data_IF_632893106224
#
_entry.id   IF_632893106224
#
_cell.length_a   1.000
_cell.length_b   1.000
_cell.length_c   1.000
_cell.angle_alpha   90.00
_cell.angle_beta   90.00
_cell.angle_gamma   90.00
#
_symmetry.space_group_name_H-M   'P 1'
#
loop_
_entity.id
_entity.type
_entity.pdbx_description
1 polymer ?
#
# COMPACT_ATOMS: atom_id res chain seq x y z
N UNK A 1 14.87 -39.85 8.46
CA UNK A 1 13.48 -40.32 8.05
C UNK A 1 12.51 -39.18 7.67
N UNK A 2 12.38 -39.84 6.57
CA UNK A 2 11.72 -38.85 5.17
C UNK A 2 10.45 -39.47 4.87
N UNK A 3 9.49 -38.87 5.07
CA UNK A 3 8.05 -38.95 4.86
C UNK A 3 7.49 -38.54 3.95
N UNK A 4 7.52 -39.09 2.43
CA UNK A 4 7.02 -38.60 1.07
C UNK A 4 5.38 -38.35 1.10
N UNK A 5 4.55 -37.46 0.54
CA UNK A 5 3.52 -38.10 0.48
C UNK A 5 3.07 -37.19 -0.90
N UNK A 6 2.74 -38.61 -1.84
CA UNK A 6 2.68 -38.47 -2.83
C UNK A 6 1.24 -38.33 -3.40
N UNK A 7 0.58 -37.39 -3.59
CA UNK A 7 -0.69 -37.87 -4.44
C UNK A 7 -0.88 -37.65 -6.11
N UNK A 8 -1.32 -38.76 -6.43
CA UNK A 8 -1.51 -38.90 -7.81
C UNK A 8 -2.95 -38.81 -8.10
N UNK A 9 -3.49 -37.61 -9.12
CA UNK A 9 -4.80 -37.39 -9.07
C UNK A 9 -4.86 -37.74 -10.62
N UNK A 10 -5.78 -38.76 -10.45
CA UNK A 10 -6.51 -39.30 -11.84
C UNK A 10 -7.51 -38.09 -12.59
N UNK A 11 -7.02 -37.73 -14.01
CA UNK A 11 -7.48 -36.60 -14.94
C UNK A 11 -8.96 -38.39 -15.28
N UNK A 12 -9.71 -37.66 -14.77
CA UNK A 12 -10.85 -38.56 -16.20
C UNK A 12 -11.29 -37.26 -17.08
N UNK A 13 -11.57 -37.51 -18.41
CA UNK A 13 -11.68 -36.87 -19.52
C UNK A 13 -13.33 -37.49 -19.43
N UNK A 14 -13.95 -36.40 -19.97
CA UNK A 14 -15.31 -36.64 -20.68
C UNK A 14 -16.11 -34.96 -20.89
N UNK A 15 -15.89 -34.95 -22.22
CA UNK A 15 -16.95 -33.88 -23.12
C UNK A 15 -17.79 -34.42 -23.24
N UNK A 16 -19.18 -33.75 -23.18
CA UNK A 16 -20.39 -33.66 -24.30
C UNK A 16 -21.46 -32.70 -24.11
N UNK A 17 -21.61 -31.89 -24.75
CA UNK A 17 -22.90 -31.38 -24.85
C UNK A 17 -23.92 -30.87 -23.88
N UNK A 18 -24.32 -29.78 -23.49
CA UNK A 18 -26.08 -29.47 -22.94
C UNK A 18 -26.77 -29.24 -24.17
N UNK A 19 -27.77 -29.73 -24.30
CA UNK A 19 -28.86 -29.32 -24.84
C UNK A 19 -30.23 -29.26 -23.70
N UNK A 20 -30.85 -28.37 -23.67
CA UNK A 20 -31.53 -28.28 -23.14
C UNK A 20 -32.57 -29.19 -22.19
N UNK A 21 -32.97 -28.74 -20.78
CA UNK A 21 -34.07 -29.97 -20.43
C UNK A 21 -34.88 -28.52 -19.44
N UNK A 22 -35.90 -28.75 -19.16
CA UNK A 22 -36.76 -28.05 -18.32
C UNK A 22 -37.40 -28.72 -17.18
N UNK A 23 -37.83 -27.45 -16.36
CA UNK A 23 -38.99 -28.09 -15.45
C UNK A 23 -38.55 -29.45 -14.78
N UNK A 24 -38.26 -30.34 -13.33
CA UNK A 24 -38.73 -31.35 -12.70
C UNK A 24 -38.93 -30.33 -11.00
N UNK A 25 -39.86 -30.52 -10.67
CA UNK A 25 -40.58 -29.69 -9.69
C UNK A 25 -40.67 -31.98 -8.74
N UNK A 26 -39.86 -31.90 -7.65
CA UNK A 26 -40.77 -32.48 -6.69
C UNK A 26 -39.82 -33.21 -6.05
N UNK A 27 -40.44 -33.11 -4.53
CA UNK A 27 -40.33 -33.70 -3.22
C UNK A 27 -38.90 -34.59 -2.95
N UNK A 28 -38.43 -34.38 -2.07
CA UNK A 28 -37.24 -34.59 -1.34
C UNK A 28 -37.37 -34.23 0.37
N UNK A 29 -37.80 -35.44 1.23
CA UNK A 29 -37.82 -35.11 2.43
C UNK A 29 -36.50 -35.28 3.60
N UNK A 30 -35.76 -34.63 4.52
CA UNK A 30 -34.41 -35.16 4.92
C UNK A 30 -34.59 -36.21 5.86
N UNK A 31 -33.72 -36.90 5.12
CA UNK A 31 -33.17 -37.90 6.43
C UNK A 31 -31.63 -38.24 6.35
N UNK A 32 -31.41 -37.83 7.43
CA UNK A 32 -30.42 -38.27 8.09
C UNK A 32 -29.44 -37.20 9.28
N UNK A 33 -30.08 -37.46 10.44
CA UNK A 33 -29.10 -36.66 12.49
C UNK A 33 -27.85 -37.12 11.74
N UNK A 34 -26.73 -35.95 11.96
CA UNK A 34 -25.51 -36.26 12.80
C UNK A 34 -25.65 -35.32 13.59
N UNK A 35 -24.87 -36.72 14.81
CA UNK A 35 -24.96 -35.88 15.79
C UNK A 35 -23.72 -34.77 16.58
N UNK A 36 -24.30 -34.02 16.83
CA UNK A 36 -22.55 -33.46 17.29
C UNK A 36 -23.03 -33.35 19.14
N UNK A 37 -21.38 -33.84 19.78
CA UNK A 37 -21.14 -33.93 21.14
C UNK A 37 -21.22 -32.13 21.57
N UNK A 38 -22.12 -32.36 22.67
CA UNK A 38 -22.71 -31.25 23.74
C UNK A 38 -20.80 -31.15 24.49
N UNK A 39 -19.56 -30.23 24.11
CA UNK A 39 -19.24 -29.89 24.95
C UNK A 39 -19.61 -28.97 25.95
N UNK A 40 -19.95 -29.20 27.49
CA UNK A 40 -20.06 -27.89 28.39
C UNK A 40 -19.08 -27.61 29.37
N UNK A 41 -18.89 -26.40 28.66
CA UNK A 41 -17.94 -25.11 29.12
C UNK A 41 -18.83 -24.73 30.58
N UNK A 42 -18.64 -24.55 31.38
CA UNK A 42 -19.05 -24.02 33.16
C UNK A 42 -19.20 -22.62 33.08
N UNK A 43 -19.96 -21.93 33.87
CA UNK A 43 -20.22 -20.35 33.93
C UNK A 43 -18.95 -20.12 35.07
N UNK A 44 -17.95 -19.23 34.71
CA UNK A 44 -17.20 -18.46 35.69
C UNK A 44 -18.11 -17.26 36.43
N UNK A 45 -19.28 -16.97 37.64
CA UNK A 45 -19.68 -16.26 38.16
C UNK A 45 -18.02 -15.49 38.33
N UNK A 46 -18.30 -14.16 38.07
CA UNK A 46 -17.60 -13.11 38.79
C UNK A 46 -18.06 -12.00 39.17
N UNK A 47 -18.93 -11.51 40.36
CA UNK A 47 -19.17 -10.33 40.62
C UNK A 47 -17.99 -9.45 41.12
N UNK A 48 -18.04 -8.20 40.37
CA UNK A 48 -17.13 -6.89 41.13
C UNK A 48 -17.87 -5.34 40.88
N UNK A 49 -17.57 -5.22 42.15
CA UNK A 49 -18.32 -3.72 42.12
C UNK A 49 -17.78 -2.28 41.28
N UNK A 50 -18.92 -1.96 41.04
CA UNK A 50 -18.93 -0.24 40.80
C UNK A 50 -18.02 0.20 41.44
N UNK A 51 -16.42 1.13 41.03
CA UNK A 51 -15.92 1.77 42.20
C UNK A 51 -15.60 3.33 41.20
N UNK A 52 -16.37 4.50 41.78
CA UNK A 52 -16.91 5.70 41.41
C UNK A 52 -15.91 6.25 42.13
N UNK A 53 -14.75 7.05 41.56
CA UNK A 53 -13.83 8.36 41.85
C UNK A 53 -13.67 8.72 40.85
N UNK A 54 -13.91 10.76 41.15
CA UNK A 54 -13.40 11.46 40.50
C UNK A 54 -12.03 11.56 40.20
N UNK A 55 -11.83 12.81 39.62
CA UNK A 55 -10.23 12.95 39.33
C UNK A 55 -10.55 14.92 39.12
N UNK A 56 -9.67 15.30 40.07
CA UNK A 56 -9.07 16.72 40.81
C UNK A 56 -7.50 17.17 39.95
N UNK A 57 -7.68 18.47 39.59
CA UNK A 57 -6.27 18.58 38.83
C UNK A 57 -5.41 19.08 39.88
N UNK A 58 -4.23 18.26 39.96
CA UNK A 58 -2.90 18.97 40.78
C UNK A 58 -1.64 19.45 39.88
N UNK A 59 -1.42 20.83 39.69
CA UNK A 59 -0.50 21.08 38.71
C UNK A 59 0.82 21.17 39.96
N UNK A 60 2.22 20.74 39.21
CA UNK A 60 3.41 20.17 39.75
C UNK A 60 4.52 21.33 39.03
N UNK A 61 4.82 21.88 39.11
CA UNK A 61 5.82 22.71 38.34
C UNK A 61 7.46 21.93 39.15
N UNK A 62 8.46 21.50 37.75
CA UNK A 62 9.85 21.29 38.44
C UNK A 62 10.99 21.92 38.02
N UNK A 63 11.41 22.51 39.26
CA UNK A 63 12.70 23.27 39.41
C UNK A 63 13.74 21.81 38.95
N UNK A 64 14.76 22.39 38.10
CA UNK A 64 15.65 21.48 38.14
C UNK A 64 16.81 22.40 38.43
N UNK A 65 17.93 22.38 39.13
CA UNK A 65 19.44 23.31 39.37
C UNK A 65 19.79 21.96 40.23
N UNK A 66 21.12 21.86 40.25
CA UNK A 66 21.70 21.19 41.27
C UNK A 66 22.70 20.16 40.39
N UNK A 67 23.81 20.49 39.71
CA UNK A 67 25.18 19.80 39.28
C UNK A 67 25.63 19.47 40.77
N UNK A 68 26.53 18.38 40.86
CA UNK A 68 27.02 18.01 42.11
C UNK A 68 29.20 18.37 41.46
N UNK A 69 29.69 17.90 42.43
CA UNK A 69 31.02 18.76 42.65
C UNK A 69 32.20 17.55 42.05
N UNK A 70 32.97 17.71 40.78
CA UNK A 70 34.22 16.85 41.13
C UNK A 70 35.18 16.70 41.66
N UNK A 71 34.87 15.88 42.99
CA UNK A 71 36.44 15.44 43.79
C UNK A 71 37.45 14.60 42.88
N UNK A 72 38.52 15.50 42.74
CA UNK A 72 40.12 15.05 42.42
C UNK A 72 40.59 14.32 43.10
N UNK A 73 41.19 13.11 43.04
CA UNK A 73 41.97 12.05 43.30
C UNK A 73 43.05 11.62 42.38
N UNK A 74 44.30 12.52 43.52
CA UNK A 74 45.05 11.91 42.69
C UNK A 74 46.07 10.64 43.04
N UNK A 75 46.28 10.16 42.13
CA UNK A 75 47.61 8.85 42.32
C UNK A 75 48.71 9.19 42.02
N UNK A 76 49.27 8.65 43.27
CA UNK A 76 51.13 8.74 43.23
C UNK A 76 51.40 8.15 41.82
N UNK A 77 52.35 8.33 41.41
CA UNK A 77 52.73 7.22 40.59
C UNK A 77 54.35 6.50 41.38
N UNK A 78 53.97 5.46 41.63
CA UNK A 78 54.92 4.15 41.92
C UNK A 78 55.52 4.02 40.69
N UNK A 79 56.74 3.87 40.37
CA UNK A 79 57.53 3.61 39.13
C UNK A 79 58.24 1.64 39.48
N UNK A 80 57.21 0.88 38.95
CA UNK A 80 57.44 -0.49 39.50
C UNK A 80 58.31 -0.78 38.33
N UNK A 81 59.87 -0.94 38.85
CA UNK A 81 60.84 -1.99 37.87
C UNK A 81 60.50 -3.09 37.71
N UNK A 82 59.91 -4.18 36.68
CA UNK A 82 60.05 -4.67 36.55
C UNK A 82 60.82 -5.25 35.54
N UNK A 83 61.90 -6.18 35.87
CA UNK A 83 62.71 -7.13 35.61
C UNK A 83 62.17 -8.41 34.62
N UNK A 84 61.91 -7.78 33.31
CA UNK A 84 61.20 -8.74 32.31
C UNK A 84 62.51 -10.10 32.25
N UNK A 85 61.71 -11.21 32.45
CA UNK A 85 62.44 -12.19 31.70
C UNK A 85 62.22 -12.75 30.62
N UNK A 86 62.98 -12.80 29.49
CA UNK A 86 62.75 -12.81 28.33
C UNK A 86 62.15 -13.84 27.32
N UNK A 87 61.07 -14.74 28.37
CA UNK A 87 60.39 -15.55 27.39
C UNK A 87 59.07 -15.21 27.70
N UNK A 88 58.82 -14.54 28.54
CA UNK A 88 57.46 -14.11 28.65
C UNK A 88 56.61 -12.98 27.31
N UNK A 89 57.77 -12.09 26.91
CA UNK A 89 57.71 -11.29 26.57
C UNK A 89 57.48 -11.97 25.16
N UNK A 90 57.81 -12.98 24.67
CA UNK A 90 57.68 -13.22 23.30
C UNK A 90 56.24 -13.92 23.27
N UNK A 91 55.54 -14.32 24.35
CA UNK A 91 54.25 -15.09 24.46
C UNK A 91 53.13 -13.64 24.07
N UNK A 92 53.80 -12.89 25.01
CA UNK A 92 52.79 -11.40 25.00
C UNK A 92 52.71 -10.99 23.11
N UNK A 93 54.00 -10.39 22.62
CA UNK A 93 53.85 -10.27 21.31
C UNK A 93 53.24 -10.83 20.22
N UNK A 94 53.54 -12.61 20.58
CA UNK A 94 52.82 -13.51 19.77
C UNK A 94 51.04 -13.34 19.96
N UNK A 95 50.65 -13.02 21.11
CA UNK A 95 49.40 -12.84 21.44
C UNK A 95 48.50 -11.54 20.92
N UNK A 96 50.00 -10.83 21.04
CA UNK A 96 49.30 -9.32 20.66
C UNK A 96 49.25 -9.64 18.89
N UNK A 97 50.12 -10.03 18.28
CA UNK A 97 50.06 -10.11 16.84
C UNK A 97 49.26 -10.96 16.27
N UNK A 98 48.80 -11.64 17.12
CA UNK A 98 47.27 -12.78 16.86
C UNK A 98 46.10 -12.19 16.49
N UNK A 99 45.86 -11.42 17.56
CA UNK A 99 45.10 -10.17 18.25
C UNK A 99 44.97 -9.39 16.74
N UNK A 100 46.23 -8.58 16.91
CA UNK A 100 46.05 -7.82 15.60
C UNK A 100 45.89 -8.20 14.19
N UNK A 101 46.43 -9.71 13.68
CA UNK A 101 45.94 -10.26 12.75
C UNK A 101 44.78 -10.84 12.39
N UNK A 102 44.07 -11.03 13.57
CA UNK A 102 42.88 -11.91 13.58
C UNK A 102 41.67 -10.58 13.76
N UNK A 103 41.98 -9.20 13.90
CA UNK A 103 41.17 -7.70 13.61
C UNK A 103 41.39 -7.06 12.07
N UNK A 104 42.07 -7.58 11.48
CA UNK A 104 42.42 -7.08 10.19
C UNK A 104 41.27 -7.74 9.09
N UNK A 105 40.41 -8.95 9.46
CA UNK A 105 39.80 -9.42 8.26
C UNK A 105 38.29 -8.41 8.22
N UNK A 106 38.48 -7.29 8.62
CA UNK A 106 37.25 -6.46 8.10
C UNK A 106 37.78 -5.49 7.13
N UNK A 107 38.03 -6.16 5.67
CA UNK A 107 38.17 -5.35 4.75
C UNK A 107 37.51 -4.27 4.84
N UNK A 108 37.32 -2.95 4.60
CA UNK A 108 36.21 -1.83 4.40
C UNK A 108 36.04 -2.27 3.12
N UNK A 109 34.66 -3.23 3.05
CA UNK A 109 33.66 -3.24 1.82
C UNK A 109 33.99 -1.92 0.98
N UNK A 110 34.20 -2.22 0.34
CA UNK A 110 34.76 -1.31 -0.94
C UNK A 110 33.38 -0.57 -1.23
N UNK A 111 33.14 0.81 -0.86
CA UNK A 111 31.80 1.52 -1.12
C UNK A 111 30.87 1.43 -2.70
N UNK A 112 31.75 0.63 -3.29
CA UNK A 112 31.32 0.95 -4.88
C UNK A 112 30.03 -0.28 -5.48
N UNK A 113 29.55 -1.23 -4.51
CA UNK A 113 28.85 -1.95 -5.23
C UNK A 113 27.41 -2.33 -4.41
N UNK A 114 26.60 -1.69 -5.33
CA UNK A 114 24.95 -1.95 -4.48
C UNK A 114 24.63 -3.38 -3.97
N UNK A 115 24.24 -3.19 -3.10
CA UNK A 115 23.97 -4.17 -2.06
C UNK A 115 22.52 -5.28 -2.68
N UNK A 116 23.37 -6.40 -3.25
CA UNK A 116 22.62 -7.78 -3.24
C UNK A 116 21.73 -8.40 -2.44
N UNK A 117 20.49 -8.60 -2.37
CA UNK A 117 19.66 -8.78 -1.34
C UNK A 117 18.62 -10.33 -1.79
N UNK A 118 18.43 -11.22 -1.23
CA UNK A 118 17.69 -12.32 -1.13
C UNK A 118 16.44 -11.91 -0.45
N UNK A 119 14.68 -11.34 -1.41
CA UNK A 119 13.62 -10.92 -1.53
C UNK A 119 12.59 -11.76 -2.28
N UNK A 120 11.46 -11.44 -1.81
CA UNK A 120 10.20 -11.80 -2.14
C UNK A 120 9.73 -10.69 -3.13
N UNK A 121 9.60 -11.45 -4.64
CA UNK A 121 9.65 -10.05 -5.46
C UNK A 121 8.53 -10.57 -6.83
N UNK A 122 7.83 -9.93 -6.71
CA UNK A 122 6.79 -10.15 -7.65
C UNK A 122 7.14 -10.43 -9.63
N UNK A 123 7.05 -11.60 -10.10
CA UNK A 123 7.07 -11.55 -11.42
C UNK A 123 5.97 -12.18 -12.15
N UNK A 124 5.09 -11.56 -13.47
CA UNK A 124 4.34 -12.57 -13.68
C UNK A 124 2.91 -12.27 -12.82
N UNK A 125 2.76 -11.49 -11.97
CA UNK A 125 1.29 -11.96 -11.13
C UNK A 125 1.66 -12.66 -9.59
N UNK A 126 3.24 -13.19 -9.38
CA UNK A 126 2.84 -14.14 -8.97
C UNK A 126 4.74 -13.78 -8.24
N UNK A 127 4.44 -13.81 -6.30
CA UNK A 127 5.95 -13.73 -5.35
C UNK A 127 6.55 -14.95 -5.54
N UNK A 128 7.79 -14.85 -5.77
CA UNK A 128 9.16 -15.63 -5.49
C UNK A 128 10.60 -14.79 -5.21
N UNK A 129 11.41 -15.70 -4.40
CA UNK A 129 12.45 -15.40 -3.93
C UNK A 129 13.32 -14.68 -4.89
N UNK A 130 14.20 -13.58 -4.75
CA UNK A 130 14.64 -13.47 -6.06
C UNK A 130 15.91 -12.28 -5.28
N UNK A 131 17.14 -12.29 -5.98
CA UNK A 131 18.42 -11.72 -5.72
C UNK A 131 17.88 -9.86 -6.32
N UNK A 132 17.98 -9.35 -5.88
CA UNK A 132 17.69 -8.13 -6.35
C UNK A 132 18.54 -7.05 -5.95
N UNK A 133 19.36 -6.27 -6.50
CA UNK A 133 20.24 -5.09 -6.19
C UNK A 133 19.35 -4.02 -6.11
N UNK A 134 19.76 -3.16 -4.67
CA UNK A 134 19.51 -1.71 -4.19
C UNK A 134 20.74 -0.97 -4.78
N UNK A 135 19.79 0.04 -5.79
CA UNK A 135 21.23 0.58 -6.72
C UNK A 135 21.22 1.76 -6.05
N UNK A 136 20.20 2.22 -5.19
CA UNK A 136 20.22 3.82 -4.52
C UNK A 136 20.29 3.77 -3.25
N UNK A 137 20.66 2.51 -2.54
CA UNK A 137 20.94 2.02 -1.06
C UNK A 137 22.22 2.86 -0.77
N UNK A 138 22.27 3.69 0.29
CA UNK A 138 23.62 4.24 0.83
C UNK A 138 23.99 3.31 2.07
N UNK A 139 22.76 3.01 2.70
CA UNK A 139 23.30 1.78 3.96
C UNK A 139 21.90 0.94 4.08
N UNK A 140 22.22 -0.49 4.35
CA UNK A 140 21.79 -1.34 4.60
C UNK A 140 20.62 -1.49 6.26
N UNK A 141 22.01 -1.15 6.62
CA UNK A 141 21.35 -1.48 8.37
C UNK A 141 20.68 -0.31 8.57
N UNK A 142 21.12 0.98 8.52
CA UNK A 142 19.76 2.33 8.98
C UNK A 142 18.74 1.94 7.61
N UNK A 143 18.67 1.61 6.46
CA UNK A 143 17.82 1.36 5.30
C UNK A 143 18.07 2.86 4.78
N UNK A 144 19.09 3.28 4.70
CA UNK A 144 19.06 4.66 3.94
C UNK A 144 19.58 4.48 2.08
N UNK A 145 19.14 5.38 2.00
CA UNK A 145 19.53 5.58 0.13
C UNK A 145 18.91 6.98 -0.11
N UNK A 146 19.10 7.19 -1.50
CA UNK A 146 18.53 8.30 -2.21
C UNK A 146 17.28 8.52 -2.83
N UNK A 147 16.30 7.39 -2.79
CA UNK A 147 14.80 7.25 -2.96
C UNK A 147 13.53 6.81 -2.43
N UNK A 148 14.34 6.71 -0.56
CA UNK A 148 12.91 6.81 0.31
C UNK A 148 14.20 6.62 2.29
N UNK A 149 13.34 7.45 2.65
CA UNK A 149 13.86 7.36 4.73
C UNK A 149 12.81 7.07 5.57
N UNK A 150 13.02 6.17 6.08
CA UNK A 150 12.60 4.95 6.60
C UNK A 150 11.83 5.83 8.16
N UNK A 151 10.68 5.83 9.21
CA UNK A 151 11.05 5.95 10.83
C UNK A 151 9.67 5.17 11.18
N UNK A 152 9.77 4.59 12.49
CA UNK A 152 9.17 3.45 13.31
C UNK A 152 8.35 4.75 14.17
N UNK A 153 6.88 4.53 13.34
CA UNK A 153 6.39 5.47 13.03
C UNK A 153 6.01 7.39 13.20
N UNK A 154 5.73 8.26 12.79
CA UNK A 154 5.81 9.02 11.87
C UNK A 154 7.01 10.10 12.34
N UNK A 155 7.39 10.13 13.55
CA UNK A 155 8.38 11.14 13.95
C UNK A 155 9.51 9.84 15.13
N UNK A 156 9.53 8.37 14.54
CA UNK A 156 10.45 7.36 15.74
C UNK A 156 11.21 7.44 14.70
N UNK A 157 12.41 6.68 15.47
CA UNK A 157 13.49 6.39 15.35
C UNK A 157 13.67 5.57 13.48
N UNK A 158 14.91 5.75 12.58
CA UNK A 158 15.05 4.97 11.95
C UNK A 158 15.44 3.22 11.76
N UNK A 159 14.53 2.31 11.24
CA UNK A 159 14.81 1.16 11.36
C UNK A 159 15.52 0.38 11.30
N UNK A 160 16.27 -0.48 12.00
CA UNK A 160 17.61 -1.38 12.13
C UNK A 160 17.41 -2.80 11.24
N UNK A 161 18.03 -2.75 10.13
CA UNK A 161 17.84 -4.33 8.84
C UNK A 161 18.99 -5.35 9.47
N UNK A 162 18.83 -6.52 10.01
CA UNK A 162 19.15 -7.38 10.08
C UNK A 162 19.04 -8.19 8.93
N UNK A 163 20.76 -8.54 8.23
CA UNK A 163 20.58 -9.42 7.28
C UNK A 163 22.37 -10.20 7.25
N UNK A 164 22.45 -11.42 6.85
CA UNK A 164 23.39 -12.35 6.79
C UNK A 164 24.21 -12.08 5.62
N UNK A 165 25.41 -11.58 5.06
CA UNK A 165 25.97 -12.00 4.07
C UNK A 165 26.13 -13.27 3.93
N UNK A 166 26.04 -13.80 2.64
CA UNK A 166 26.40 -15.32 1.69
C UNK A 166 27.52 -15.32 1.31
N UNK A 167 28.64 -16.56 1.24
CA UNK A 167 29.52 -16.79 0.55
C UNK A 167 29.52 -15.80 -0.99
N UNK A 168 28.81 -15.90 -1.72
CA UNK A 168 28.52 -15.19 -2.78
C UNK A 168 28.22 -13.60 -3.01
N UNK A 169 28.04 -13.00 -1.30
CA UNK A 169 28.07 -11.67 -1.39
C UNK A 169 26.53 -11.20 -1.46
N UNK A 170 25.60 -12.10 -1.15
CA UNK A 170 24.13 -12.24 -1.31
C UNK A 170 23.98 -11.53 0.12
N UNK A 171 23.39 -10.44 0.23
CA UNK A 171 22.60 -10.14 1.87
C UNK A 171 21.24 -11.09 1.96
N UNK A 172 20.85 -11.87 3.20
CA UNK A 172 19.57 -12.56 3.16
C UNK A 172 19.26 -11.63 4.79
N UNK A 173 17.93 -11.64 4.61
CA UNK A 173 17.36 -10.86 5.73
C UNK A 173 17.37 -12.09 6.79
N UNK A 174 17.60 -11.54 8.32
CA UNK A 174 17.62 -12.66 9.56
C UNK A 174 16.21 -12.57 9.85
N UNK A 175 15.09 -11.90 9.68
CA UNK A 175 13.91 -11.81 10.48
C UNK A 175 12.99 -10.71 9.46
N UNK A 176 11.30 -11.55 9.46
CA UNK A 176 10.04 -11.05 8.85
C UNK A 176 10.31 -9.53 8.76
N UNK A 177 10.43 -8.49 9.68
CA UNK A 177 10.83 -7.05 9.17
C UNK A 177 11.72 -6.80 8.90
N UNK A 178 12.94 -7.12 8.53
CA UNK A 178 14.38 -6.59 7.71
C UNK A 178 14.03 -6.84 6.47
N UNK A 179 13.06 -8.54 6.19
CA UNK A 179 12.69 -8.62 4.83
C UNK A 179 11.70 -7.89 3.88
N UNK A 180 10.49 -7.17 5.10
CA UNK A 180 9.41 -6.41 4.78
C UNK A 180 9.94 -5.09 4.31
N UNK A 181 10.93 -4.88 5.63
CA UNK A 181 11.58 -3.69 4.88
C UNK A 181 12.81 -3.61 3.71
N UNK A 182 13.29 -3.96 3.69
CA UNK A 182 14.20 -4.15 1.99
C UNK A 182 13.61 -4.69 1.02
N UNK A 183 11.73 -5.37 1.02
CA UNK A 183 10.80 -5.33 -0.01
C UNK A 183 10.55 -4.29 -0.44
N UNK A 184 10.04 -3.47 0.67
CA UNK A 184 9.60 -2.36 1.08
C UNK A 184 10.64 -1.20 -0.56
N UNK A 185 11.43 -1.00 0.48
CA UNK A 185 13.19 -0.02 -0.12
C UNK A 185 13.38 -0.77 -1.71
N UNK A 186 12.79 -1.62 -1.96
CA UNK A 186 13.56 -2.62 -3.95
C UNK A 186 12.31 -2.00 -4.47
N UNK A 187 10.69 -1.80 -4.06
CA UNK A 187 9.94 -1.61 -4.97
C UNK A 187 9.62 -0.13 -4.91
N UNK A 188 9.90 0.87 -4.05
CA UNK A 188 10.23 2.40 -4.09
C UNK A 188 11.20 2.79 -5.17
N UNK A 189 12.66 1.62 -5.20
CA UNK A 189 13.55 1.96 -6.37
C UNK A 189 12.91 1.47 -7.96
N UNK A 190 11.92 0.56 -7.89
CA UNK A 190 11.21 0.27 -9.22
C UNK A 190 10.21 1.48 -9.34
N UNK A 191 9.87 1.42 -8.62
CA UNK A 191 8.80 3.20 -8.64
C UNK A 191 9.70 3.95 -9.01
N UNK A 192 10.46 4.92 -8.04
CA UNK A 192 11.74 5.22 -8.98
C UNK A 192 11.49 6.06 -10.08
N UNK A 193 12.46 4.56 -10.87
CA UNK A 193 12.31 3.92 -11.75
C UNK A 193 10.90 4.48 -12.82
N UNK A 194 9.61 4.25 -12.95
CA UNK A 194 8.51 4.27 -13.49
C UNK A 194 8.10 5.40 -13.49
N UNK A 195 8.53 6.05 -12.19
CA UNK A 195 8.19 7.65 -12.58
C UNK A 195 9.00 8.65 -13.33
N UNK A 196 10.58 8.09 -13.27
CA UNK A 196 11.66 8.50 -13.96
C UNK A 196 11.21 8.32 -15.53
N UNK A 197 10.67 7.02 -15.86
CA UNK A 197 10.25 6.70 -17.51
C UNK A 197 9.09 7.60 -18.18
N UNK A 198 8.09 7.51 -16.98
CA UNK A 198 6.38 8.69 -17.76
C UNK A 198 7.11 10.36 -17.69
N UNK A 199 7.86 10.28 -16.99
CA UNK A 199 8.54 12.11 -16.72
C UNK A 199 7.69 12.77 -16.09
N UNK A 200 7.69 11.74 -14.49
CA UNK A 200 7.24 12.42 -13.07
C UNK A 200 7.86 12.21 -12.31
N UNK A 201 8.94 11.84 -12.08
CA UNK A 201 10.34 11.58 -11.08
C UNK A 201 10.49 12.62 -10.73
N UNK A 202 10.70 13.89 -10.84
CA UNK A 202 10.74 15.72 -10.68
C UNK A 202 9.51 15.91 -9.71
N UNK A 203 8.30 15.41 -9.81
CA UNK A 203 7.37 15.69 -8.94
C UNK A 203 7.08 15.56 -7.55
N UNK A 204 7.89 14.28 -7.29
CA UNK A 204 7.72 13.74 -5.87
C UNK A 204 9.56 14.03 -5.37
N UNK A 205 9.32 14.65 -4.29
CA UNK A 205 10.71 14.70 -4.07
C UNK A 205 11.48 14.00 -3.16
N UNK A 206 12.76 13.03 -3.49
CA UNK A 206 13.32 11.99 -2.65
C UNK A 206 14.27 12.57 -2.03
N UNK A 207 14.34 12.10 -0.82
CA UNK A 207 13.88 10.69 -0.73
C UNK A 207 12.78 10.64 -0.17
N UNK A 208 11.88 10.09 -0.29
CA UNK A 208 10.60 9.78 -0.12
C UNK A 208 10.24 9.44 1.35
N UNK A 209 9.71 10.16 2.25
CA UNK A 209 9.27 9.64 3.39
C UNK A 209 8.02 8.25 3.84
N UNK A 210 8.88 7.50 4.62
CA UNK A 210 7.80 6.11 4.99
C UNK A 210 7.99 6.20 6.00
N UNK A 211 6.90 5.72 6.80
CA UNK A 211 6.63 5.59 7.93
C UNK A 211 5.64 3.93 8.30
N UNK A 212 6.65 3.22 8.97
CA UNK A 212 6.10 1.57 9.51
C UNK A 212 5.22 1.56 11.27
N UNK A 213 4.83 0.42 11.51
CA UNK A 213 4.44 0.55 12.66
C UNK A 213 3.80 1.76 12.58
N UNK A 214 2.89 2.22 11.91
CA UNK A 214 1.86 3.96 12.38
C UNK A 214 0.57 3.52 13.17
N UNK A 215 0.53 4.17 14.32
CA UNK A 215 -0.88 3.78 14.58
C UNK A 215 -2.28 5.33 14.58
N UNK A 216 -2.67 4.42 12.72
CA UNK A 216 -3.48 4.94 12.83
C UNK A 216 -4.78 4.70 13.09
N UNK A 217 -5.55 6.22 13.41
CA UNK A 217 -6.58 5.61 13.88
C UNK A 217 -7.82 6.06 12.86
N UNK A 218 -8.73 5.89 12.99
CA UNK A 218 -10.26 6.13 11.98
C UNK A 218 -11.35 6.73 13.00
N UNK A 219 -11.74 7.27 12.31
CA UNK A 219 -12.95 8.43 13.07
C UNK A 219 -13.49 7.71 14.32
N UNK A 220 -13.65 6.31 14.47
CA UNK A 220 -14.12 5.53 15.93
C UNK A 220 -12.87 5.93 16.87
N UNK A 221 -11.68 6.57 16.66
CA UNK A 221 -10.42 6.49 17.31
C UNK A 221 -10.26 4.66 17.48
N UNK A 222 -10.91 3.86 16.53
CA UNK A 222 -9.96 2.78 16.56
C UNK A 222 -9.01 2.95 15.72
N UNK A 223 -7.76 1.82 16.48
CA UNK A 223 -6.51 1.71 15.11
C UNK A 223 -7.10 0.60 14.00
N UNK A 224 -6.42 1.27 13.28
CA UNK A 224 -6.53 0.60 12.08
C UNK A 224 -5.45 -0.56 11.83
N UNK A 225 -5.63 -2.15 11.39
CA UNK A 225 -4.52 -2.72 11.22
C UNK A 225 -4.76 -3.20 10.16
N UNK A 226 -3.42 -3.55 9.43
CA UNK A 226 -3.47 -4.60 8.25
C UNK A 226 -3.50 -3.17 6.80
N UNK A 227 -3.46 -2.21 7.19
CA UNK A 227 -3.94 -0.96 6.32
C UNK A 227 -2.59 -0.27 5.91
N UNK A 228 -2.68 0.82 5.25
CA UNK A 228 -2.16 1.96 4.73
C UNK A 228 -2.73 2.70 4.25
N UNK A 229 -1.44 3.99 4.01
CA UNK A 229 -2.29 5.31 3.49
C UNK A 229 -1.30 6.37 3.08
N UNK A 230 -1.43 7.21 2.44
CA UNK A 230 -0.61 8.07 1.92
C UNK A 230 -1.17 9.55 2.77
N UNK A 231 -0.38 10.13 3.32
CA UNK A 231 -0.57 11.70 4.54
C UNK A 231 -0.08 12.60 3.54
N UNK A 232 -1.48 13.13 2.87
CA UNK A 232 -0.83 14.59 2.29
C UNK A 232 -0.43 15.54 3.32
N UNK A 233 -0.99 15.87 4.22
CA UNK A 233 -0.11 16.68 5.41
C UNK A 233 1.06 16.89 5.47
N UNK A 234 1.18 15.18 5.62
CA UNK A 234 2.72 15.33 5.73
C UNK A 234 3.64 14.79 4.97
N UNK A 235 3.49 14.82 4.18
CA UNK A 235 3.49 13.91 2.60
C UNK A 235 4.40 12.72 2.96
N UNK A 236 3.69 12.30 3.44
CA UNK A 236 4.33 10.83 3.83
C UNK A 236 3.19 9.59 3.41
N UNK A 237 4.18 8.63 3.18
CA UNK A 237 3.34 7.10 3.33
C UNK A 237 3.54 6.46 3.91
N UNK A 238 2.25 5.72 5.01
CA UNK A 238 2.45 5.19 6.40
C UNK A 238 1.70 4.13 5.95
N UNK A 239 2.30 2.95 6.90
CA UNK A 239 1.96 1.18 6.97
C UNK A 239 1.56 0.78 8.19
N UNK A 240 0.55 0.66 8.65
CA UNK A 240 -0.13 -0.28 10.30
C UNK A 240 0.88 -1.24 10.22
N UNK A 241 1.06 -1.67 11.76
CA UNK A 241 1.04 -2.96 11.84
C UNK A 241 0.64 -4.05 11.17
N UNK A 242 0.94 -4.64 10.56
CA UNK A 242 0.99 -6.54 9.59
C UNK A 242 0.69 -7.26 10.75
N UNK A 243 -0.63 -7.99 11.17
CA UNK A 243 -1.06 -9.03 11.49
C UNK A 243 -1.49 -10.75 11.45
N UNK A 244 -1.78 -10.23 9.64
CA UNK A 244 -2.46 -11.50 9.22
C UNK A 244 -1.58 -12.77 9.33
N UNK A 245 -2.09 -13.87 9.84
CA UNK A 245 -1.22 -14.92 9.60
C UNK A 245 -1.65 -15.90 7.94
N UNK A 246 -0.68 -15.67 7.58
CA UNK A 246 -0.65 -16.11 5.49
C UNK A 246 -1.04 -15.30 4.19
N UNK A 247 -1.33 -13.94 4.74
CA UNK A 247 -1.78 -13.29 3.69
C UNK A 247 -0.13 -12.49 3.54
N UNK A 248 -0.19 -11.84 2.66
CA UNK A 248 1.36 -10.62 2.17
C UNK A 248 1.53 -9.67 2.97
N UNK A 249 2.29 -9.14 3.51
CA UNK A 249 2.53 -7.80 4.43
C UNK A 249 2.00 -6.96 3.65
N UNK A 250 1.42 -5.52 3.36
CA UNK A 250 1.51 -4.53 2.50
C UNK A 250 2.86 -4.00 2.19
N UNK A 251 3.27 -3.83 3.30
CA UNK A 251 5.09 -3.24 3.46
C UNK A 251 5.82 -4.47 1.80
N UNK A 252 5.38 -5.51 1.48
CA UNK A 252 5.72 -7.02 0.41
C UNK A 252 5.24 -6.67 -0.56
N UNK A 253 3.43 -6.38 -0.52
CA UNK A 253 2.88 -6.17 -1.83
C UNK A 253 3.51 -4.95 -2.85
N UNK A 254 4.07 -5.19 -3.53
CA UNK A 254 4.26 -4.18 -4.69
C UNK A 254 3.13 -3.52 -5.42
N UNK A 255 2.37 -3.95 -5.50
CA UNK A 255 0.53 -3.26 -5.93
C UNK A 255 -0.04 -2.24 -4.96
N UNK A 256 -0.45 -2.92 -4.19
CA UNK A 256 -0.31 -1.43 -2.70
C UNK A 256 0.57 -0.90 -2.09
N UNK A 257 2.08 -1.30 -2.30
CA UNK A 257 2.92 -0.34 -1.93
C UNK A 257 2.43 1.11 -3.51
N UNK A 258 2.80 0.77 -4.77
CA UNK A 258 2.59 1.63 -5.79
C UNK A 258 0.97 2.18 -5.35
N UNK A 259 -0.26 1.59 -5.17
CA UNK A 259 -1.36 1.97 -4.54
C UNK A 259 -1.37 3.34 -3.97
N UNK A 260 -0.46 3.31 -2.91
CA UNK A 260 -0.55 4.44 -1.88
C UNK A 260 0.76 5.50 -2.45
N UNK A 261 1.87 4.93 -3.26
CA UNK A 261 2.52 5.80 -3.71
C UNK A 261 2.02 6.98 -5.08
N UNK A 262 0.81 6.31 -5.54
CA UNK A 262 0.09 6.71 -6.71
C UNK A 262 -0.57 7.83 -5.93
N UNK A 263 -1.19 8.04 -4.93
CA UNK A 263 -1.91 8.70 -4.09
C UNK A 263 -1.34 9.94 -3.72
N UNK A 264 0.36 9.79 -3.76
CA UNK A 264 1.14 10.82 -3.60
C UNK A 264 1.03 12.08 -5.17
N UNK A 265 1.21 11.40 -6.27
CA UNK A 265 1.51 11.72 -7.46
C UNK A 265 0.00 12.48 -7.82
N UNK A 266 -0.76 11.99 -7.09
CA UNK A 266 -2.27 12.52 -7.69
C UNK A 266 -2.81 13.84 -6.65
N UNK A 267 -1.72 13.69 -5.63
CA UNK A 267 -2.36 14.60 -4.57
C UNK A 267 -1.74 16.20 -4.99
N UNK A 268 -0.44 15.80 -6.22
CA UNK A 268 0.54 16.72 -6.60
C UNK A 268 0.09 17.39 -7.70
N UNK A 269 -0.42 16.60 -8.44
CA UNK A 269 -1.04 16.90 -10.11
C UNK A 269 -2.79 17.09 -9.86
N UNK A 270 -3.49 16.45 -8.95
CA UNK A 270 -5.32 17.02 -8.69
C UNK A 270 -5.15 17.67 -7.11
N UNK A 271 -4.58 18.76 -6.88
CA UNK A 271 -4.79 19.21 -5.93
C UNK A 271 -5.84 19.18 -5.18
N UNK A 272 -6.22 18.94 -3.78
CA UNK A 272 -7.86 18.65 -3.26
C UNK A 272 -8.34 19.61 -2.85
N UNK A 273 -9.36 20.54 -3.50
CA UNK A 273 -10.11 21.49 -3.12
C UNK A 273 -10.21 21.53 -1.58
N UNK A 274 -9.47 22.81 -0.83
CA UNK A 274 -9.22 23.07 0.78
C UNK A 274 -10.27 23.16 1.32
N UNK A 275 -11.18 23.07 1.11
CA UNK A 275 -13.07 23.40 1.34
C UNK A 275 -13.92 21.90 2.14
N UNK A 276 -13.09 20.96 2.56
CA UNK A 276 -14.17 19.73 2.99
C UNK A 276 -14.11 19.72 3.76
N UNK A 277 -13.71 20.64 5.20
CA UNK A 277 -12.74 20.32 6.74
C UNK A 277 -14.18 21.14 7.25
N UNK A 278 -15.18 21.05 7.12
CA UNK A 278 -16.34 21.13 8.38
C UNK A 278 -17.76 20.92 7.73
N UNK A 279 -18.48 19.89 8.67
CA UNK A 279 -19.51 20.02 8.84
C UNK A 279 -20.62 20.04 9.69
N UNK A 280 -19.85 20.77 10.57
CA UNK A 280 -20.22 21.22 11.74
C UNK A 280 -21.29 22.40 12.17
N UNK A 281 -21.07 23.22 11.46
CA UNK A 281 -22.02 24.53 11.88
C UNK A 281 -22.45 25.01 10.56
N UNK A 282 -23.87 24.84 10.31
CA UNK A 282 -24.80 25.90 8.88
C UNK A 282 -26.00 25.94 9.76
N UNK A 283 -26.04 27.60 9.67
CA UNK A 283 -27.05 27.53 10.47
C UNK A 283 -28.48 27.66 9.01
N UNK A 284 -29.54 27.15 9.79
CA UNK A 284 -30.38 27.04 9.08
C UNK A 284 -31.46 27.62 7.79
N UNK A 285 -31.42 28.99 7.67
CA UNK A 285 -31.77 29.74 6.88
C UNK A 285 -30.41 30.06 5.51
N UNK A 286 -29.58 29.33 5.67
CA UNK A 286 -28.74 29.36 4.58
C UNK A 286 -28.71 28.34 4.40
N UNK A 287 -28.98 26.96 4.39
CA UNK A 287 -29.10 25.74 3.76
C UNK A 287 -29.85 25.62 2.69
N UNK A 288 -30.56 26.08 2.64
CA UNK A 288 -31.60 25.75 1.07
C UNK A 288 -30.13 26.57 -0.42
N UNK A 289 -29.94 27.30 -0.79
CA UNK A 289 -29.24 27.99 -1.47
C UNK A 289 -27.92 27.45 -1.50
N UNK A 290 -27.73 27.10 -0.10
CA UNK A 290 -25.60 26.89 0.38
C UNK A 290 -25.81 25.48 -0.25
N UNK A 291 -27.12 24.39 0.00
CA UNK A 291 -26.99 22.89 0.08
C UNK A 291 -26.61 22.41 -1.54
N UNK A 292 -27.19 23.07 -2.32
CA UNK A 292 -27.22 23.47 -3.74
C UNK A 292 -25.57 23.04 -4.28
N UNK A 293 -25.24 24.35 -3.78
CA UNK A 293 -23.77 24.85 -4.41
C UNK A 293 -22.96 23.61 -2.80
N UNK A 294 -23.53 23.27 -2.11
CA UNK A 294 -22.66 22.06 -1.19
C UNK A 294 -22.78 20.75 -2.11
N UNK A 295 -23.44 20.04 -2.31
CA UNK A 295 -24.41 18.56 -3.27
C UNK A 295 -23.32 19.03 -4.41
N UNK A 296 -22.93 19.67 -5.05
CA UNK A 296 -21.93 20.12 -5.85
C UNK A 296 -20.54 19.94 -6.24
N UNK A 297 -20.29 20.81 -5.00
CA UNK A 297 -18.66 20.48 -4.34
C UNK A 297 -19.08 18.93 -4.09
N UNK A 298 -19.87 18.20 -2.89
CA UNK A 298 -19.29 17.10 -2.36
C UNK A 298 -19.32 15.67 -3.40
N UNK A 299 -20.12 16.53 -4.73
CA UNK A 299 -20.51 15.60 -5.80
C UNK A 299 -18.93 15.17 -6.51
N UNK A 300 -18.29 16.41 -6.97
CA UNK A 300 -16.78 16.88 -7.54
C UNK A 300 -15.86 16.24 -6.59
N UNK A 301 -16.04 16.27 -5.21
CA UNK A 301 -15.04 15.80 -4.06
C UNK A 301 -15.56 14.15 -4.27
N UNK A 302 -16.29 13.70 -4.02
CA UNK A 302 -16.52 11.80 -4.06
C UNK A 302 -16.12 11.16 -5.60
N UNK A 303 -15.98 12.12 -6.58
CA UNK A 303 -15.69 11.86 -7.95
C UNK A 303 -14.68 12.00 -8.28
N UNK A 304 -13.38 12.97 -7.76
CA UNK A 304 -12.07 12.73 -7.80
C UNK A 304 -11.87 12.09 -6.63
N UNK A 305 -12.59 11.65 -5.94
CA UNK A 305 -11.71 10.30 -4.79
C UNK A 305 -11.80 9.19 -5.07
N UNK A 306 -12.89 8.70 -5.85
CA UNK A 306 -13.64 7.54 -6.41
C UNK A 306 -12.18 7.16 -7.67
N UNK A 307 -12.38 8.17 -8.53
CA UNK A 307 -11.22 8.30 -9.55
C UNK A 307 -9.51 8.33 -8.97
N UNK A 308 -9.39 8.94 -7.76
CA UNK A 308 -7.79 8.50 -7.08
C UNK A 308 -7.61 7.51 -6.61
N UNK A 309 -8.61 6.14 -6.10
CA UNK A 309 -8.81 5.11 -5.58
C UNK A 309 -8.57 4.05 -6.96
N UNK A 310 -9.19 4.70 -7.84
CA UNK A 310 -9.52 3.83 -8.98
C UNK A 310 -8.20 3.62 -9.76
N UNK A 311 -7.91 4.54 -9.92
CA UNK A 311 -6.52 4.93 -10.72
C UNK A 311 -4.81 4.34 -10.10
N UNK A 312 -5.52 4.62 -8.60
CA UNK A 312 -4.13 4.24 -7.94
C UNK A 312 -4.47 2.60 -7.98
N UNK A 313 -5.18 2.06 -8.16
CA UNK A 313 -5.40 0.80 -7.81
C UNK A 313 -4.80 -0.15 -9.90
N UNK A 314 -5.35 1.16 -10.54
CA UNK A 314 -4.47 0.66 -12.08
C UNK A 314 -2.86 1.10 -11.97
N UNK A 315 -2.32 1.82 -11.56
CA UNK A 315 -1.25 1.82 -11.10
C UNK A 315 -0.55 0.79 -10.41
N UNK A 316 -1.11 0.48 -9.34
CA UNK A 316 -0.73 -0.64 -8.93
C UNK A 316 -0.49 -2.20 -9.67
N UNK A 317 -1.49 -2.09 -10.39
CA UNK A 317 -1.59 -3.30 -11.49
C UNK A 317 -0.11 -2.85 -12.46
N UNK A 318 -0.16 -1.94 -12.92
CA UNK A 318 0.78 -1.29 -13.74
C UNK A 318 2.14 -1.74 -13.34
N UNK A 319 2.61 -1.60 -12.03
CA UNK A 319 3.49 -1.72 -11.59
C UNK A 319 3.89 -3.22 -10.85
N UNK A 320 2.87 -4.12 -10.31
CA UNK A 320 2.82 -5.34 -10.08
C UNK A 320 2.69 -6.31 -11.37
N UNK A 321 1.91 -6.05 -12.02
CA UNK A 321 1.35 -6.98 -13.05
C UNK A 321 -0.02 -8.22 -12.71
N UNK A 322 -0.05 -7.80 -11.41
CA UNK A 322 -1.41 -8.51 -10.77
C UNK A 322 -2.24 -7.76 -10.08
N UNK A 323 -3.44 -7.80 -11.50
CA UNK A 323 -4.64 -7.57 -11.48
C UNK A 323 -5.73 -7.56 -10.03
N UNK A 324 -4.98 -8.87 -9.12
CA UNK A 324 -4.98 -9.00 -8.10
C UNK A 324 -4.85 -8.98 -6.80
N UNK A 325 -3.90 -8.05 -7.13
CA UNK A 325 -2.70 -7.61 -5.53
C UNK A 325 -3.35 -7.05 -4.77
N UNK A 326 -4.51 -6.18 -4.41
CA UNK A 326 -5.26 -6.30 -2.69
C UNK A 326 -5.82 -7.41 -2.28
N UNK A 327 -6.08 -8.51 -3.11
CA UNK A 327 -6.16 -9.70 -2.59
C UNK A 327 -4.83 -10.10 -1.83
N UNK A 328 -3.92 -10.21 -2.16
CA UNK A 328 -2.55 -10.89 -1.68
C UNK A 328 -2.67 -10.26 -0.20
N UNK A 329 -2.60 -9.02 0.28
CA UNK A 329 -2.70 -8.60 1.51
C UNK A 329 -4.34 -8.41 2.69
N UNK A 330 -5.13 -8.15 1.56
CA UNK A 330 -6.65 -7.93 1.85
C UNK A 330 -7.79 -8.87 0.82
N UNK A 331 -7.48 -9.89 1.59
CA UNK A 331 -8.53 -11.17 0.70
C UNK A 331 -10.17 -10.44 0.69
N UNK A 332 -10.70 -10.00 2.18
CA UNK A 332 -11.75 -9.73 2.05
C UNK A 332 -12.21 -8.65 1.08
N UNK A 333 -11.50 -8.04 0.72
CA UNK A 333 -11.46 -6.66 0.13
C UNK A 333 -10.95 -7.25 -1.65
N UNK A 334 -10.40 -7.98 -1.62
CA UNK A 334 -10.16 -9.24 -3.19
C UNK A 334 -10.70 -8.91 -4.43
N UNK A 335 -12.32 -9.47 -3.65
CA UNK A 335 -12.92 -9.61 -5.31
C UNK A 335 -13.32 -7.84 -5.67
N UNK A 336 -13.98 -7.26 -4.48
CA UNK A 336 -14.65 -5.60 -4.82
C UNK A 336 -13.33 -5.06 -5.75
N UNK A 337 -12.01 -5.13 -5.44
CA UNK A 337 -11.22 -4.27 -6.12
C UNK A 337 -10.43 -5.37 -7.22
N UNK A 338 -10.81 -6.34 -7.38
CA UNK A 338 -9.85 -7.00 -8.57
C UNK A 338 -10.58 -6.15 -9.92
N UNK A 339 -8.99 -6.11 -11.01
CA UNK A 339 -8.98 -5.79 -12.29
C UNK A 339 -9.39 -6.76 -12.84
N UNK A 340 -9.04 -7.96 -12.82
CA UNK A 340 -9.63 -9.39 -13.50
C UNK A 340 -11.08 -9.38 -14.12
N UNK A 341 -12.15 -8.69 -12.98
CA UNK A 341 -13.58 -8.49 -13.14
C UNK A 341 -14.01 -7.99 -14.95
N UNK A 342 -14.95 -8.39 -15.55
CA UNK A 342 -15.51 -7.77 -16.66
C UNK A 342 -15.87 -6.44 -16.46
N UNK A 343 -15.59 -5.72 -17.53
CA UNK A 343 -16.36 -3.78 -17.27
C UNK A 343 -17.58 -4.16 -17.15
N UNK A 344 -17.64 -2.88 -16.09
CA UNK A 344 -19.10 -2.81 -15.32
C UNK A 344 -18.91 -1.26 -15.95
N UNK A 345 -20.73 -1.09 -16.12
CA UNK A 345 -20.92 -0.01 -16.44
C UNK A 345 -20.57 1.27 -15.57
N UNK A 346 -19.80 2.50 -15.72
CA UNK A 346 -19.64 3.31 -15.14
C UNK A 346 -21.16 4.20 -14.66
N UNK A 347 -21.60 4.63 -13.70
CA UNK A 347 -22.39 5.60 -12.97
C UNK A 347 -22.80 6.30 -13.84
N UNK A 348 -23.89 6.85 -14.27
CA UNK A 348 -24.62 7.83 -15.31
C UNK A 348 -24.69 9.04 -14.19
N UNK A 349 -24.46 10.47 -14.88
CA UNK A 349 -24.88 11.71 -14.06
C UNK A 349 -25.63 11.60 -12.63
N UNK A 350 -27.12 11.00 -13.50
CA UNK A 350 -28.42 11.12 -12.50
C UNK A 350 -27.61 10.08 -11.57
N UNK A 351 -27.33 8.65 -11.66
CA UNK A 351 -27.34 7.71 -10.46
C UNK A 351 -26.10 8.49 -9.37
N UNK A 352 -25.28 8.87 -10.13
CA UNK A 352 -24.15 9.36 -8.62
C UNK A 352 -24.58 10.77 -8.25
N UNK A 353 -25.68 11.41 -9.05
CA UNK A 353 -26.68 12.90 -7.77
C UNK A 353 -27.43 12.17 -7.16
N UNK A 354 -28.20 11.07 -7.64
CA UNK A 354 -29.07 10.19 -6.95
C UNK A 354 -28.61 10.32 -4.84
N UNK A 355 -27.20 9.52 -6.08
CA UNK A 355 -26.91 8.91 -4.19
C UNK A 355 -26.32 10.11 -3.34
N UNK A 356 -25.40 11.31 -4.25
CA UNK A 356 -25.15 11.99 -3.28
C UNK A 356 -25.79 12.40 -2.54
N UNK A 357 -27.54 12.87 -2.82
CA UNK A 357 -28.57 13.43 -2.18
C UNK A 357 -28.53 12.75 -1.72
N UNK A 358 -28.38 11.44 -1.26
CA UNK A 358 -29.22 10.35 -0.73
C UNK A 358 -28.47 10.24 1.00
N UNK A 359 -26.84 10.49 0.68
CA UNK A 359 -25.62 9.89 2.02
C UNK A 359 -25.96 11.63 3.11
N UNK A 360 -26.48 13.04 1.84
CA UNK A 360 -26.03 13.79 2.47
C UNK A 360 -25.05 14.18 2.88
N UNK A 361 -24.70 15.26 3.38
CA UNK A 361 -23.65 16.34 3.53
C UNK A 361 -22.88 16.28 4.06
N UNK A 362 -22.90 15.51 4.85
CA UNK A 362 -21.58 15.00 6.25
C UNK A 362 -21.10 13.42 5.68
N UNK A 363 -19.59 13.08 4.94
CA UNK A 363 -19.50 11.98 4.72
C UNK A 363 -19.47 11.19 5.91
N UNK A 364 -20.19 9.77 5.42
CA UNK A 364 -20.51 8.41 6.16
C UNK A 364 -19.12 7.86 5.81
N UNK A 365 -18.88 6.51 6.79
CA UNK A 365 -18.26 5.30 6.24
C UNK A 365 -19.15 4.77 4.94
N UNK A 366 -20.04 4.80 4.69
CA UNK A 366 -20.69 3.94 3.27
C UNK A 366 -20.01 4.68 2.06
N UNK A 367 -19.85 6.23 2.01
CA UNK A 367 -19.07 6.82 1.09
C UNK A 367 -17.95 6.73 1.05
N UNK A 368 -16.98 5.37 1.50
CA UNK A 368 -15.81 4.69 1.58
C UNK A 368 -15.79 3.51 0.21
N UNK A 369 -16.82 3.32 0.66
CA UNK A 369 -17.24 1.82 0.08
C UNK A 369 -17.64 2.32 -1.35
N UNK A 370 -18.72 3.25 -1.02
CA UNK A 370 -19.42 3.69 -2.55
C UNK A 370 -18.05 4.21 -3.55
N UNK A 371 -17.00 5.15 -2.99
CA UNK A 371 -15.67 5.68 -3.49
C UNK A 371 -14.98 4.43 -4.44
N UNK A 372 -14.97 3.24 -3.12
CA UNK A 372 -14.40 1.51 -4.23
C UNK A 372 -15.24 1.35 -5.17
N UNK A 373 -16.42 1.15 -5.08
CA UNK A 373 -17.32 0.57 -5.61
C UNK A 373 -16.83 1.20 -7.20
N UNK A 374 -17.08 2.78 -7.20
CA UNK A 374 -17.10 3.32 -8.30
C UNK A 374 -15.77 3.69 -9.09
N UNK A 375 -14.69 3.87 -8.14
CA UNK A 375 -13.32 3.67 -8.27
C UNK A 375 -12.72 2.41 -9.52
N UNK A 376 -12.90 0.98 -8.72
CA UNK A 376 -13.35 -0.24 -9.41
C UNK A 376 -13.76 -0.08 -11.10
N UNK A 377 -14.57 0.72 -11.18
CA UNK A 377 -15.30 0.78 -12.13
C UNK A 377 -14.02 1.30 -12.83
N UNK A 378 -13.60 2.51 -12.81
CA UNK A 378 -12.40 3.10 -13.16
C UNK A 378 -11.48 2.61 -14.04
N UNK A 379 -11.28 1.12 -12.88
CA UNK A 379 -9.87 0.59 -12.65
C UNK A 379 -10.00 -0.39 -13.60
N UNK A 380 -11.14 -0.88 -13.91
CA UNK A 380 -11.69 -2.08 -14.51
C UNK A 380 -11.73 -1.17 -16.28
N UNK A 381 -12.07 -0.16 -16.73
CA UNK A 381 -12.43 0.28 -18.19
C UNK A 381 -11.06 0.58 -18.29
N UNK A 382 -9.54 1.03 -17.51
CA UNK A 382 -8.54 1.07 -17.98
C UNK A 382 -7.72 -0.08 -18.11
N UNK A 383 -7.60 -0.79 -17.29
CA UNK A 383 -7.24 -2.42 -17.27
C UNK A 383 -7.66 -3.05 -18.78
N UNK A 384 -9.45 -2.93 -19.25
CA UNK A 384 -9.65 -3.54 -19.69
C UNK A 384 -9.08 -2.23 -21.59
N UNK A 385 -9.12 -1.56 -21.25
CA UNK A 385 -8.74 -0.50 -22.64
C UNK A 385 -7.53 -0.96 -23.08
N UNK A 386 -6.34 -0.86 -22.06
CA UNK A 386 -4.75 -0.87 -22.06
C UNK A 386 -4.27 -1.95 -21.97
N UNK A 387 -4.77 -3.31 -21.23
CA UNK A 387 -4.50 -4.55 -20.79
C UNK A 387 -3.31 -5.19 -21.50
N UNK A 388 -2.55 -4.23 -22.18
CA UNK A 388 -1.00 -5.21 -22.81
C UNK A 388 -0.20 -5.25 -22.27
N UNK A 389 0.64 -6.37 -22.75
CA UNK A 389 1.79 -6.50 -22.00
C UNK A 389 3.02 -5.77 -20.96
N UNK A 390 3.19 -4.46 -22.16
CA UNK A 390 4.16 -2.80 -22.01
C UNK A 390 3.12 -2.47 -20.86
N UNK A 391 3.09 -1.97 -19.57
CA UNK A 391 2.40 -1.35 -19.19
C UNK A 391 2.71 0.22 -19.02
N UNK A 392 3.86 0.46 -18.93
CA UNK A 392 4.79 1.81 -19.60
C UNK A 392 3.81 3.10 -20.16
N UNK A 393 3.29 2.44 -21.52
CA UNK A 393 2.24 2.98 -21.99
C UNK A 393 0.84 3.47 -21.25
N UNK A 394 0.51 2.63 -20.60
CA UNK A 394 -0.37 3.19 -19.94
C UNK A 394 -0.40 3.92 -18.69
N UNK A 395 0.74 3.59 -17.92
CA UNK A 395 1.60 5.11 -17.12
C UNK A 395 1.32 6.18 -17.59
N UNK A 396 2.01 6.63 -18.78
CA UNK A 396 1.72 7.79 -19.62
C UNK A 396 0.46 8.32 -19.71
N UNK A 397 -0.56 7.34 -20.47
CA UNK A 397 -2.22 7.84 -20.75
C UNK A 397 -2.60 8.20 -18.80
N UNK A 398 -2.31 7.54 -17.96
CA UNK A 398 -2.74 7.81 -16.78
C UNK A 398 -1.93 9.15 -16.15
N UNK A 399 -0.97 9.64 -16.16
CA UNK A 399 -0.41 10.97 -15.97
C UNK A 399 -0.94 12.70 -16.61
N UNK A 400 -0.98 12.02 -18.27
CA UNK A 400 -1.60 13.05 -19.37
C UNK A 400 -2.93 13.39 -18.50
N UNK A 401 -3.75 12.26 -18.12
CA UNK A 401 -5.03 12.21 -17.87
C UNK A 401 -5.51 13.13 -16.81
N UNK A 402 -4.46 13.15 -15.71
CA UNK A 402 -4.58 13.81 -14.37
C UNK A 402 -4.20 14.97 -14.15
N UNK A 403 -2.98 15.48 -15.17
CA UNK A 403 -2.62 17.03 -15.75
C UNK A 403 -3.95 17.30 -16.12
N UNK A 404 -4.71 16.82 -17.00
CA UNK A 404 -6.20 17.57 -17.84
C UNK A 404 -7.22 17.40 -16.33
N UNK A 405 -7.39 16.31 -15.72
CA UNK A 405 -8.19 16.26 -15.01
C UNK A 405 -8.66 17.31 -14.28
N UNK A 406 -7.19 18.15 -13.59
CA UNK A 406 -7.45 19.57 -12.50
C UNK A 406 -7.85 20.05 -13.42
N UNK A 407 -7.78 20.69 -14.65
CA UNK A 407 -8.11 21.72 -15.32
C UNK A 407 -9.69 21.56 -15.69
N UNK A 408 -10.07 20.40 -15.89
CA UNK A 408 -11.69 19.89 -16.90
C UNK A 408 -12.36 19.70 -15.34
N UNK A 409 -11.89 19.53 -14.53
CA UNK A 409 -13.09 19.22 -12.83
C UNK A 409 -12.92 20.51 -12.42
N UNK A 410 -11.87 21.12 -12.08
CA UNK A 410 -12.27 22.76 -11.87
C UNK A 410 -12.73 23.80 -13.08
N UNK A 411 -12.61 23.84 -14.02
CA UNK A 411 -13.82 24.76 -14.92
C UNK A 411 -14.90 24.53 -15.46
N UNK A 412 -15.44 23.15 -15.26
CA UNK A 412 -16.63 22.55 -15.36
C UNK A 412 -17.74 23.56 -15.04
N UNK A 413 -18.48 24.26 -15.78
CA UNK A 413 -19.56 25.48 -15.65
C UNK A 413 -21.15 24.35 -13.97
N UNK A 414 -21.03 25.22 -13.50
CA UNK A 414 -21.46 25.12 -12.17
C UNK A 414 -23.25 25.03 -12.57
N UNK A 415 -23.52 24.76 -13.43
CA UNK A 415 -25.01 23.90 -13.81
C UNK A 415 -24.91 22.91 -14.88
N UNK A 416 -23.93 22.13 -15.11
CA UNK A 416 -23.87 21.02 -15.26
C UNK A 416 -23.05 19.96 -14.67
N UNK A 417 -23.91 18.80 -14.24
CA UNK A 417 -23.59 17.30 -13.51
C UNK A 417 -22.54 16.80 -14.53
N UNK A 418 -21.21 16.94 -13.52
CA UNK A 418 -20.20 16.08 -14.90
C UNK A 418 -20.64 14.60 -14.58
N UNK A 419 -20.52 14.12 -15.87
CA UNK A 419 -20.83 13.27 -16.06
C UNK A 419 -19.72 11.81 -15.54
N UNK A 420 -19.71 10.90 -14.94
CA UNK A 420 -18.65 9.95 -14.28
C UNK A 420 -17.77 9.65 -15.72
N UNK A 421 -18.42 9.10 -16.71
CA UNK A 421 -17.86 8.42 -18.03
C UNK A 421 -17.57 9.81 -18.78
N UNK A 422 -17.49 10.54 -18.87
CA UNK A 422 -16.65 11.84 -19.31
C UNK A 422 -15.58 11.94 -19.84
N UNK A 423 -14.96 11.77 -18.65
CA UNK A 423 -13.50 11.67 -18.43
C UNK A 423 -12.80 10.30 -19.15
N UNK A 424 -13.31 9.09 -19.24
CA UNK A 424 -12.70 8.48 -20.24
C UNK A 424 -13.36 8.54 -21.23
N UNK A 425 -14.75 9.04 -22.06
CA UNK A 425 -14.63 9.13 -23.12
C UNK A 425 -13.70 10.01 -23.72
N UNK A 426 -13.90 11.60 -22.91
CA UNK A 426 -12.16 12.62 -23.37
C UNK A 426 -11.10 12.04 -23.78
N UNK A 427 -10.77 11.14 -22.85
CA UNK A 427 -9.20 10.35 -23.12
C UNK A 427 -9.23 8.95 -24.58
N UNK A 428 -10.58 8.83 -24.39
CA UNK A 428 -11.06 7.85 -25.82
C UNK A 428 -10.84 8.38 -27.08
N UNK A 429 -11.61 9.56 -27.05
CA UNK A 429 -11.61 10.75 -27.82
C UNK A 429 -10.39 11.15 -28.65
N UNK A 430 -9.25 11.73 -27.70
CA UNK A 430 -7.98 11.91 -27.79
C UNK A 430 -7.39 11.00 -28.32
N UNK A 431 -7.06 9.79 -27.85
CA UNK A 431 -6.45 8.56 -28.25
C UNK A 431 -6.98 7.24 -29.22
N UNK A 432 -7.68 8.12 -30.25
CA UNK A 432 -8.85 7.33 -31.49
C UNK A 432 -7.95 5.94 -31.79
N UNK A 433 -6.90 6.18 -32.01
CA UNK A 433 -5.91 4.72 -32.23
C UNK A 433 -5.90 4.13 -31.13
N UNK A 434 -6.00 4.28 -30.06
CA UNK A 434 -5.66 3.32 -28.73
C UNK A 434 -7.11 3.02 -28.37
N UNK A 435 -7.82 3.72 -28.66
CA UNK A 435 -9.42 4.07 -28.08
C UNK A 435 -10.68 3.46 -29.38
N UNK A 436 -11.11 3.17 -30.15
CA UNK A 436 -11.84 2.60 -31.26
C UNK A 436 -13.04 1.89 -30.38
N UNK A 437 -12.42 0.88 -29.49
CA UNK A 437 -13.64 0.56 -28.40
C UNK A 437 -14.59 1.37 -27.18
N UNK A 438 -13.33 2.11 -26.60
CA UNK A 438 -13.48 2.61 -25.69
C UNK A 438 -15.01 3.65 -25.73
N UNK A 439 -14.68 3.89 -26.68
CA UNK A 439 -15.97 4.89 -27.76
C UNK A 439 -17.29 3.62 -27.94
N UNK A 440 -17.62 2.53 -28.28
CA UNK A 440 -18.31 1.79 -27.76
C UNK A 440 -18.93 1.33 -26.67
N UNK A 441 -18.32 1.23 -25.53
CA UNK A 441 -18.34 0.93 -24.27
C UNK A 441 -19.11 2.42 -23.71
N UNK A 442 -18.85 3.22 -24.13
CA UNK A 442 -19.57 4.49 -23.97
C UNK A 442 -20.77 4.89 -24.74
N UNK A 443 -21.10 4.72 -25.59
CA UNK A 443 -22.60 4.63 -26.27
C UNK A 443 -23.08 3.15 -26.43
N UNK A 444 -24.23 3.04 -25.35
CA UNK A 444 -24.93 2.10 -25.40
C UNK A 444 -25.63 1.93 -26.43
N UNK A 445 -25.74 1.56 -27.53
CA UNK A 445 -26.80 1.30 -28.61
C UNK A 445 -25.92 -0.35 -29.01
N UNK A 446 -26.68 -1.42 -28.67
CA UNK A 446 -26.11 -2.52 -28.80
C UNK A 446 -24.94 -3.39 -28.44
N UNK A 447 -24.65 -3.83 -27.69
CA UNK A 447 -23.81 -4.67 -27.26
C UNK A 447 -23.65 -6.00 -27.81
N UNK A 448 -23.90 -6.03 -29.15
CA UNK A 448 -24.23 -7.70 -29.05
C UNK A 448 -23.44 -7.96 -30.88
N UNK A 449 -22.97 -6.64 -30.85
CA UNK A 449 -21.99 -6.78 -32.45
C UNK A 449 -20.66 -6.28 -32.29
N UNK A 450 -20.00 -6.13 -31.01
CA UNK A 450 -18.70 -5.43 -30.89
C UNK A 450 -17.63 -6.78 -30.86
N UNK A 451 -17.25 -6.85 -32.40
CA UNK A 451 -16.41 -7.77 -32.67
C UNK A 451 -14.75 -7.61 -32.60
N UNK A 452 -14.10 -8.11 -32.31
CA UNK A 452 -12.43 -8.22 -31.75
C UNK A 452 -11.33 -7.89 -32.48
N UNK A 453 -11.12 -6.93 -32.73
CA UNK A 453 -10.39 -6.29 -34.29
C UNK A 453 -9.50 -4.77 -33.37
N UNK A 454 -8.51 -4.98 -32.46
CA UNK A 454 -7.56 -3.83 -32.42
C UNK A 454 -6.39 -4.51 -31.87
N UNK A 455 -5.48 -5.17 -32.43
CA UNK A 455 -4.18 -5.63 -31.55
C UNK A 455 -3.52 -6.38 -32.76
N UNK A 456 -2.80 -5.55 -34.23
CA UNK A 456 -2.03 -5.69 -35.02
C UNK A 456 -1.46 -4.63 -35.39
N UNK A 457 -1.58 -3.19 -34.71
CA UNK A 457 -0.70 -2.42 -35.10
C UNK A 457 0.09 -1.06 -34.05
N UNK A 458 0.36 -1.79 -33.23
CA UNK A 458 1.58 -2.08 -31.91
C UNK A 458 2.81 -2.76 -31.85
#
# INVERSE_FOLDING_TARGET
MQCIFDFKLKRTRSGSRFADFGKIQKKMKPTSTLKCAKIRLCPIVGQGDAGNRGITPGGARSHFAGTPPVQGRGQGNQAMKMKLKDKTLVIWVACIWFMITCSSCSRPVSDEQSPRVLLPWIENGQYHFRVVELRTMESLKSLRGSVARFSVGVNGPEPIVRALRRSDGVFVPTDPMSQNLLSLYANLERLAELDDQVGVGYLLPRPWKISINTNIVNENQRRLHNNAQYDADRKMIEFTSFESRGDLPLTVNAGAIAHEHFHALFDVLVPSPASLQDCSAMEADQIAARREARLRELYRVRLLRAMNEGLADVWGWIHSGDPRFVARSRPEDGELRSLEKGIQPIWTAKQFSDYNRAEGFCPRRSDQDFVYQLGNQYGLAFQWAFGSKDRVPVAHVVIELLRKLKKDIMNFPDGDELKPALLIENLARQNPRQCPFLISILQPKDQSELTWQCWETL
#
